data_IF_757083435666
#
_entry.id   IF_757083435666
#
_cell.length_a   1.000
_cell.length_b   1.000
_cell.length_c   1.000
_cell.angle_alpha   90.00
_cell.angle_beta   90.00
_cell.angle_gamma   90.00
#
_symmetry.space_group_name_H-M   'P 1'
#
loop_
_entity.id
_entity.type
_entity.pdbx_description
1 polymer ?
#
# COMPACT_ATOMS: atom_id res chain seq x y z
N UNK A 1 -10.25 15.10 14.80
CA UNK A 1 -11.05 13.90 13.68
C UNK A 1 -9.91 13.50 13.30
N UNK A 2 -9.91 11.94 12.62
CA UNK A 2 -8.36 10.94 12.42
C UNK A 2 -8.29 11.32 10.77
N UNK A 3 -7.18 11.49 10.23
CA UNK A 3 -7.09 11.26 8.97
C UNK A 3 -8.16 10.39 7.99
N UNK A 4 -8.22 8.94 8.39
CA UNK A 4 -8.98 8.26 7.58
C UNK A 4 -10.40 8.67 7.40
N UNK A 5 -10.91 9.21 8.66
CA UNK A 5 -12.20 9.82 8.87
C UNK A 5 -12.21 10.70 8.31
N UNK A 6 -11.46 11.59 8.33
CA UNK A 6 -11.61 12.79 6.63
C UNK A 6 -11.08 12.82 5.52
N UNK A 7 -10.45 11.79 4.95
CA UNK A 7 -10.31 11.28 4.01
C UNK A 7 -11.52 10.87 3.32
N UNK A 8 -11.93 9.62 4.23
CA UNK A 8 -13.45 9.29 3.71
C UNK A 8 -14.71 9.97 3.36
N UNK A 9 -14.68 11.21 4.48
CA UNK A 9 -15.91 12.14 4.51
C UNK A 9 -15.93 13.13 3.17
N UNK A 10 -14.35 13.37 2.60
CA UNK A 10 -13.98 14.03 1.76
C UNK A 10 -14.14 13.52 0.40
N UNK A 11 -14.50 12.15 0.56
CA UNK A 11 -14.08 11.58 -0.69
C UNK A 11 -13.28 11.45 -1.62
N UNK A 12 -11.95 11.65 -1.07
CA UNK A 12 -10.50 11.09 -1.11
C UNK A 12 -10.21 9.94 -2.03
N UNK A 13 -9.89 10.00 -2.56
CA UNK A 13 -9.30 8.68 -3.82
C UNK A 13 -7.61 8.60 -3.28
N UNK A 14 -7.27 7.03 -2.95
CA UNK A 14 -5.69 6.89 -2.43
C UNK A 14 -5.38 4.95 -2.83
N UNK A 15 -4.58 5.29 -2.49
CA UNK A 15 -3.83 3.80 -2.75
C UNK A 15 -3.45 3.17 -1.87
N UNK A 16 -3.43 1.77 -2.08
CA UNK A 16 -2.72 1.26 -0.20
C UNK A 16 -1.79 0.92 -0.69
N UNK A 17 -1.09 1.93 1.14
CA UNK A 17 0.13 1.68 1.63
C UNK A 17 0.22 0.12 2.46
N UNK A 18 2.07 0.15 2.48
CA UNK A 18 1.67 -0.96 3.42
C UNK A 18 1.59 -0.90 4.88
N UNK A 19 1.01 0.48 5.42
CA UNK A 19 0.56 0.71 6.70
C UNK A 19 -0.89 0.43 7.16
N UNK A 20 -1.59 0.69 5.99
CA UNK A 20 -2.69 1.10 5.54
C UNK A 20 -3.01 -0.93 5.54
N UNK A 21 -2.26 -1.83 4.70
CA UNK A 21 -2.74 -2.97 4.71
C UNK A 21 -2.21 -3.65 6.13
N UNK A 22 -0.88 -3.07 6.93
CA UNK A 22 -1.13 -3.79 8.35
C UNK A 22 -2.35 -3.42 9.43
N UNK A 23 -2.75 -2.13 9.31
CA UNK A 23 -4.01 -1.77 10.16
C UNK A 23 -5.01 -2.38 9.74
N UNK A 24 -5.39 -2.77 8.36
CA UNK A 24 -6.77 -3.57 7.99
C UNK A 24 -6.05 -4.91 8.24
N UNK A 25 -4.73 -5.69 8.53
CA UNK A 25 -4.57 -7.11 8.95
C UNK A 25 -5.35 -7.15 10.49
N UNK A 26 -4.49 -5.87 10.90
CA UNK A 26 -4.86 -5.58 12.50
C UNK A 26 -6.35 -5.85 12.81
N UNK A 27 -7.14 -4.91 12.29
CA UNK A 27 -8.60 -5.31 12.64
C UNK A 27 -8.79 -6.30 12.10
N UNK A 28 -8.76 -7.31 11.04
CA UNK A 28 -8.90 -8.91 10.77
C UNK A 28 -8.81 -9.50 11.69
N UNK A 29 -7.80 -9.37 12.47
CA UNK A 29 -7.30 -10.13 13.59
C UNK A 29 -8.14 -9.91 14.71
N UNK A 30 -8.10 -8.85 15.23
CA UNK A 30 -8.91 -7.87 16.12
C UNK A 30 -10.53 -8.63 16.15
N UNK A 31 -10.92 -8.99 15.04
CA UNK A 31 -12.35 -9.50 14.82
C UNK A 31 -12.78 -10.83 14.86
N UNK A 32 -11.54 -11.44 14.74
CA UNK A 32 -11.42 -13.09 14.43
C UNK A 32 -11.39 -13.16 15.55
N UNK A 33 -10.87 -12.43 16.85
CA UNK A 33 -10.27 -13.05 18.08
C UNK A 33 -8.91 -14.00 18.15
N UNK A 34 -8.39 -13.71 17.22
CA UNK A 34 -7.08 -14.01 16.96
C UNK A 34 -6.11 -13.01 17.58
N UNK A 35 -5.48 -13.98 18.30
CA UNK A 35 -4.27 -13.14 19.73
C UNK A 35 -3.06 -12.63 18.77
N UNK A 36 -3.03 -11.22 18.06
CA UNK A 36 -1.92 -11.00 17.58
C UNK A 36 -0.76 -11.14 18.17
N UNK A 37 0.45 -11.26 16.97
CA UNK A 37 1.68 -11.84 17.11
C UNK A 37 2.51 -10.64 18.06
N UNK A 38 2.14 -9.48 18.12
CA UNK A 38 2.56 -8.56 19.09
C UNK A 38 1.44 -7.05 19.55
N UNK A 39 0.64 -8.28 20.92
CA UNK A 39 -0.42 -6.78 20.99
C UNK A 39 0.29 -5.71 21.67
N UNK A 40 -0.63 -4.22 21.34
CA UNK A 40 0.07 -3.07 21.45
C UNK A 40 1.16 -2.22 20.55
N UNK A 41 1.43 -2.58 19.23
CA UNK A 41 1.75 -2.10 18.47
C UNK A 41 0.86 -0.70 17.99
N UNK A 42 1.46 0.44 17.00
CA UNK A 42 0.80 1.24 16.93
C UNK A 42 -0.50 0.80 15.88
N UNK A 43 -0.20 -0.07 14.86
CA UNK A 43 -0.82 -0.56 13.83
C UNK A 43 -2.29 -1.31 14.47
N UNK A 44 -2.41 -1.55 15.96
CA UNK A 44 -2.82 -2.35 16.60
C UNK A 44 -4.22 -1.29 17.10
N UNK A 45 -3.73 -0.39 18.03
CA UNK A 45 -4.09 0.97 18.53
C UNK A 45 -4.61 1.88 17.48
N UNK A 46 -4.25 2.14 16.31
CA UNK A 46 -5.27 2.05 15.07
C UNK A 46 -6.30 1.50 14.42
N UNK A 47 -5.96 0.25 14.64
CA UNK A 47 -6.89 -0.34 13.85
C UNK A 47 -8.59 -0.49 15.06
N UNK A 48 -8.09 -0.96 16.22
CA UNK A 48 -9.04 -0.87 17.53
C UNK A 48 -9.98 0.48 17.47
N UNK A 49 -8.93 1.67 16.87
CA UNK A 49 -9.95 3.04 16.94
C UNK A 49 -10.99 3.42 15.90
N UNK A 50 -10.97 2.59 14.72
CA UNK A 50 -11.14 2.92 13.13
C UNK A 50 -12.96 2.61 13.55
N UNK A 51 -13.84 3.28 12.69
CA UNK A 51 -14.98 2.41 12.94
C UNK A 51 -14.95 1.76 11.61
N UNK A 52 -16.77 1.22 11.50
CA UNK A 52 -16.75 -0.02 10.86
C UNK A 52 -16.54 0.79 8.77
N UNK A 53 -16.87 2.12 9.18
CA UNK A 53 -17.10 2.62 7.82
C UNK A 53 -15.66 3.34 7.28
N UNK A 54 -14.96 3.49 8.32
CA UNK A 54 -13.18 3.50 7.63
C UNK A 54 -12.76 2.73 7.58
N UNK A 55 -12.66 1.50 7.87
CA UNK A 55 -12.74 0.38 7.68
C UNK A 55 -13.10 -0.31 6.14
N UNK A 56 -14.06 -0.20 6.35
CA UNK A 56 -14.50 -0.46 4.88
C UNK A 56 -14.19 0.99 3.44
N UNK A 57 -13.72 1.51 4.07
CA UNK A 57 -13.14 2.47 3.26
C UNK A 57 -11.76 1.99 2.58
N UNK A 58 -11.31 1.86 3.75
CA UNK A 58 -9.01 0.99 3.84
C UNK A 58 -9.53 0.08 2.76
N UNK A 59 -10.54 -0.92 2.90
CA UNK A 59 -10.55 -1.88 1.73
C UNK A 59 -11.06 -1.87 0.73
N UNK A 60 -11.60 -0.75 0.04
CA UNK A 60 -11.77 0.03 -1.19
C UNK A 60 -10.63 0.31 -1.63
N UNK A 61 -9.17 0.47 -0.97
CA UNK A 61 -8.44 1.17 -1.80
C UNK A 61 -7.50 0.30 -2.54
N UNK A 62 -7.67 0.60 -3.83
CA UNK A 62 -6.91 -0.05 -4.48
C UNK A 62 -5.27 -0.58 -4.72
N UNK A 63 -4.43 -1.36 -4.95
CA UNK A 63 -3.19 -1.38 -5.06
C UNK A 63 -2.80 -0.34 -6.01
N UNK A 64 -3.23 0.12 -6.91
CA UNK A 64 -2.74 0.88 -7.49
C UNK A 64 -4.08 1.94 -8.71
N UNK A 65 -3.84 2.96 -9.07
CA UNK A 65 -4.66 3.80 -10.16
C UNK A 65 -4.28 4.07 -11.21
N UNK A 66 -5.26 4.70 -12.50
CA UNK A 66 -4.75 5.09 -13.27
C UNK A 66 -5.42 6.51 -13.72
N UNK A 67 -4.71 7.36 -14.40
CA UNK A 67 -5.34 8.47 -14.98
C UNK A 67 -5.07 8.74 -16.11
N UNK A 68 -5.99 8.63 -16.97
CA UNK A 68 -5.66 8.62 -18.40
C UNK A 68 -5.42 9.91 -19.04
N UNK A 69 -6.25 11.18 -18.21
CA UNK A 69 -6.60 12.86 -18.53
C UNK A 69 -5.40 13.44 -17.66
N UNK A 70 -4.72 12.61 -16.46
CA UNK A 70 -3.70 13.14 -15.74
C UNK A 70 -1.98 12.46 -16.93
N UNK A 71 -2.13 11.46 -17.91
CA UNK A 71 -1.06 10.83 -17.85
C UNK A 71 -0.19 10.05 -16.78
N UNK A 72 -0.59 9.34 -16.13
CA UNK A 72 -0.46 9.13 -14.76
C UNK A 72 -0.96 7.43 -13.99
N UNK A 73 0.27 6.66 -13.19
CA UNK A 73 0.03 6.07 -12.47
C UNK A 73 0.44 6.48 -11.16
N UNK A 74 -0.80 6.03 -10.27
CA UNK A 74 -0.51 6.15 -8.83
C UNK A 74 -0.90 4.55 -7.83
N UNK A 75 0.70 4.92 -7.06
CA UNK A 75 1.17 3.43 -6.68
C UNK A 75 1.83 4.18 -5.29
N UNK A 76 1.77 3.09 -4.06
CA UNK A 76 2.75 3.62 -3.09
C UNK A 76 3.98 3.55 -3.02
N UNK A 77 4.80 2.46 -3.84
CA UNK A 77 5.89 2.23 -3.31
C UNK A 77 6.31 2.26 -4.87
N UNK A 78 6.09 1.34 -6.03
CA UNK A 78 6.52 1.34 -7.28
C UNK A 78 5.76 0.15 -8.04
N UNK A 79 6.16 -0.04 -9.05
CA UNK A 79 6.25 -1.06 -9.85
C UNK A 79 7.14 -1.64 -10.93
N UNK A 80 7.63 -2.94 -11.19
CA UNK A 80 8.78 -3.67 -11.48
C UNK A 80 8.62 -3.95 -13.03
N UNK A 81 9.83 -3.02 -13.45
CA UNK A 81 9.86 -2.75 -15.64
C UNK A 81 9.58 -3.95 -15.55
N UNK A 82 8.91 -3.97 -16.80
CA UNK A 82 9.12 -5.40 -17.60
C UNK A 82 7.67 -5.92 -17.20
N UNK A 83 7.10 -5.63 -16.07
CA UNK A 83 5.90 -6.36 -15.76
C UNK A 83 4.93 -5.70 -15.63
N UNK A 84 3.76 -6.33 -17.16
CA UNK A 84 2.22 -6.35 -17.07
C UNK A 84 1.46 -5.54 -16.05
N UNK A 85 0.61 -4.20 -15.61
CA UNK A 85 0.18 -3.80 -14.39
C UNK A 85 -0.82 -4.76 -13.83
N UNK A 86 -1.40 -5.48 -14.53
CA UNK A 86 -2.48 -6.68 -13.84
C UNK A 86 -1.60 -8.04 -13.16
N UNK A 87 -0.24 -8.09 -13.69
CA UNK A 87 0.67 -8.88 -13.16
C UNK A 87 1.67 -8.78 -11.83
N UNK A 88 1.15 -7.21 -11.31
CA UNK A 88 2.15 -6.65 -10.73
C UNK A 88 1.99 -7.29 -8.84
N UNK A 89 3.29 -7.45 -8.38
CA UNK A 89 2.74 -8.33 -6.71
C UNK A 89 2.68 -7.04 -6.30
N UNK A 90 0.75 -7.20 -5.60
CA UNK A 90 0.62 -5.99 -4.34
C UNK A 90 1.63 -5.86 -3.28
N UNK A 91 2.63 -6.61 -2.86
CA UNK A 91 3.39 -6.92 -1.75
C UNK A 91 4.76 -5.52 -2.33
N UNK A 92 5.21 -5.93 -3.81
CA UNK A 92 5.78 -5.17 -4.14
C UNK A 92 5.29 -3.78 -4.39
N UNK A 93 4.34 -3.31 -4.68
CA UNK A 93 3.83 -2.57 -5.08
C UNK A 93 3.83 -1.58 -3.60
N UNK A 94 3.46 -1.88 -2.74
CA UNK A 94 3.67 -1.39 -1.02
C UNK A 94 5.41 -1.41 -0.82
N UNK A 95 5.97 -2.18 -0.79
CA UNK A 95 6.94 -2.05 -0.30
C UNK A 95 8.44 -1.87 -1.12
N UNK A 96 8.50 -2.12 -2.52
CA UNK A 96 9.55 -1.94 -2.72
C UNK A 96 10.47 -0.62 -2.98
N UNK A 97 11.84 -0.46 -2.50
CA UNK A 97 12.85 0.22 -2.67
C UNK A 97 13.57 0.09 -3.83
N UNK A 98 13.74 -0.91 -4.00
CA UNK A 98 15.24 -1.26 -5.04
C UNK A 98 15.27 -2.58 -6.26
N UNK A 99 15.84 -2.09 -6.71
CA UNK A 99 15.70 -4.10 -8.11
C UNK A 99 17.42 -4.22 -7.86
N UNK A 100 17.69 -5.22 -7.38
CA UNK A 100 19.37 -5.33 -7.83
C UNK A 100 19.61 -6.03 -8.70
N UNK A 101 21.14 -6.46 -9.77
CA UNK A 101 21.30 -6.96 -11.03
C UNK A 101 21.02 -8.02 -11.32
N UNK A 102 20.42 -9.11 -10.37
CA UNK A 102 20.37 -9.77 -10.83
C UNK A 102 18.84 -10.01 -10.41
N UNK A 103 18.27 -9.24 -10.51
CA UNK A 103 17.09 -9.03 -10.99
C UNK A 103 15.84 -9.31 -9.66
N UNK A 104 16.46 -9.30 -8.43
CA UNK A 104 16.22 -9.62 -7.20
C UNK A 104 15.53 -8.02 -6.69
N UNK A 105 14.34 -8.28 -5.97
CA UNK A 105 13.48 -6.80 -5.78
C UNK A 105 13.42 -6.71 -4.19
N UNK A 106 13.51 -5.73 -3.71
CA UNK A 106 13.57 -5.79 -2.22
C UNK A 106 13.39 -4.34 -1.98
N UNK A 107 12.64 -4.02 -0.44
CA UNK A 107 12.20 -3.19 0.31
C UNK A 107 13.18 -2.51 1.29
N UNK A 108 14.34 -3.24 0.85
CA UNK A 108 15.38 -2.21 1.60
C UNK A 108 15.78 -1.27 0.61
N UNK A 109 16.64 -0.30 0.74
CA UNK A 109 17.09 0.72 -0.08
C UNK A 109 18.83 0.38 -0.44
N UNK A 110 18.85 0.91 -1.54
CA UNK A 110 20.15 0.67 -1.95
C UNK A 110 20.46 1.42 -2.79
N UNK A 111 21.41 2.62 -3.10
CA UNK A 111 21.87 3.72 -3.23
C UNK A 111 22.05 3.57 -4.78
N UNK A 112 22.83 2.69 -5.22
CA UNK A 112 22.85 2.15 -6.60
C UNK A 112 21.79 2.11 -7.24
N UNK A 113 20.94 1.12 -7.27
CA UNK A 113 19.81 0.26 -7.30
C UNK A 113 18.57 0.47 -6.87
N UNK A 114 17.82 1.85 -7.09
CA UNK A 114 16.68 2.27 -6.69
C UNK A 114 15.44 1.66 -8.09
N UNK A 115 14.60 1.23 -7.74
CA UNK A 115 13.53 0.26 -8.58
C UNK A 115 13.52 1.46 -9.59
N UNK A 116 13.10 2.99 -9.06
CA UNK A 116 12.43 3.65 -10.37
C UNK A 116 13.26 4.06 -11.18
N UNK A 117 14.59 4.19 -11.46
CA UNK A 117 16.24 3.88 -12.45
C UNK A 117 15.56 3.24 -13.97
N UNK A 118 14.90 1.97 -13.29
CA UNK A 118 14.47 1.39 -14.61
C UNK A 118 12.72 1.66 -14.78
N UNK A 119 12.11 2.11 -14.67
CA UNK A 119 11.03 2.43 -14.89
C UNK A 119 11.18 3.44 -16.02
N UNK A 120 10.28 2.48 -17.20
CA UNK A 120 10.06 3.30 -18.36
C UNK A 120 9.31 4.50 -18.87
N UNK A 121 8.31 4.61 -17.55
CA UNK A 121 6.95 5.28 -17.52
C UNK A 121 5.76 4.41 -17.21
N UNK A 122 4.70 5.34 -17.64
CA UNK A 122 3.07 4.80 -17.30
C UNK A 122 2.84 3.80 -18.49
N UNK A 123 3.52 3.80 -19.72
CA UNK A 123 3.09 3.26 -20.73
C UNK A 123 4.27 3.13 -22.10
#
# INVERSE_FOLDING_TARGET
TSVVQMAREIGAIGVRGNHDFEVIRWHQAIKSGVEPPVVGSEHYHVASCLSKADIKWMYSLPWFMSSKDLGALFVHAGFVSGVRLAKQNPRLMMNMRSILPDGTVTSKFFNNWPWARLWDGPQ
#
